data_IF_775226093877
#
_entry.id   IF_775226093877
#
_cell.length_a   1.000
_cell.length_b   1.000
_cell.length_c   1.000
_cell.angle_alpha   90.00
_cell.angle_beta   90.00
_cell.angle_gamma   90.00
#
_symmetry.space_group_name_H-M   'P 1'
#
loop_
_entity.id
_entity.type
_entity.pdbx_description
1 polymer ?
#
# COMPACT_ATOMS: atom_id res chain seq x y z
N UNK A 1 -2.25 14.72 25.36
CA UNK A 1 -1.59 13.47 24.18
C UNK A 1 -2.62 12.78 24.20
N UNK A 2 -3.25 12.86 22.88
CA UNK A 2 -4.29 11.60 22.09
C UNK A 2 -3.86 11.27 21.15
N UNK A 3 -3.99 9.91 21.02
CA UNK A 3 -3.50 8.81 19.93
C UNK A 3 -4.32 8.41 19.42
N UNK A 4 -5.15 9.58 18.44
CA UNK A 4 -6.28 8.50 17.65
C UNK A 4 -6.16 7.60 16.89
N UNK A 5 -6.31 6.16 16.93
CA UNK A 5 -6.54 5.11 16.72
C UNK A 5 -7.43 4.68 15.84
N UNK A 6 -7.35 4.92 14.45
CA UNK A 6 -8.17 4.91 13.63
C UNK A 6 -8.93 3.43 13.48
N UNK A 7 -9.85 3.96 13.70
CA UNK A 7 -10.95 1.97 14.00
C UNK A 7 -11.57 0.95 12.67
N UNK A 8 -10.53 1.73 11.08
CA UNK A 8 -10.94 0.73 10.14
C UNK A 8 -9.38 -0.10 9.57
N UNK A 9 -8.88 -0.97 9.88
CA UNK A 9 -7.94 -1.79 9.72
C UNK A 9 -8.68 -2.90 8.81
N UNK A 10 -8.87 -2.56 7.61
CA UNK A 10 -8.75 -3.43 6.52
C UNK A 10 -8.15 -4.46 5.93
N UNK A 11 -7.81 -5.51 6.47
CA UNK A 11 -7.12 -6.51 5.77
C UNK A 11 -7.46 -7.29 4.80
N UNK A 12 -6.39 -7.20 3.93
CA UNK A 12 -6.36 -7.33 2.79
C UNK A 12 -4.88 -8.78 2.64
N UNK A 13 -5.57 -9.74 1.99
CA UNK A 13 -4.31 -10.84 1.23
C UNK A 13 -3.51 -10.31 0.69
N UNK A 14 -2.12 -10.94 0.94
CA UNK A 14 -0.75 -10.40 -0.47
C UNK A 14 -1.35 -10.99 -1.56
N UNK A 15 -2.35 -11.90 -2.48
CA UNK A 15 -2.91 -11.98 -3.20
C UNK A 15 -3.92 -11.27 -4.17
N UNK A 16 -4.36 -10.90 -3.14
CA UNK A 16 -5.50 -9.28 -3.67
C UNK A 16 -4.57 -7.83 -3.46
N UNK A 17 -3.70 -7.93 -2.97
CA UNK A 17 -2.96 -6.55 -3.27
C UNK A 17 -2.23 -6.56 -4.57
N UNK A 18 -2.42 -4.93 -5.32
CA UNK A 18 -2.40 -4.93 -6.69
C UNK A 18 -1.52 -2.97 -5.70
N UNK A 19 -0.43 -2.99 -6.80
CA UNK A 19 0.23 -1.84 -6.54
C UNK A 19 0.31 -0.99 -7.55
N UNK A 20 0.42 0.78 -7.64
CA UNK A 20 0.83 1.06 -8.92
C UNK A 20 1.30 2.61 -8.43
N UNK A 21 2.65 2.66 -8.85
CA UNK A 21 3.59 4.14 -8.72
C UNK A 21 3.52 4.91 -9.85
N UNK A 22 2.86 6.12 -9.33
CA UNK A 22 2.60 7.37 -9.94
C UNK A 22 3.77 8.51 -9.54
N UNK A 23 3.77 9.06 -10.21
CA UNK A 23 5.24 10.78 -9.99
C UNK A 23 5.01 10.70 -8.88
N UNK A 24 4.24 11.25 -8.01
CA UNK A 24 3.72 12.49 -7.03
C UNK A 24 3.12 11.30 -6.16
N UNK A 25 2.78 9.82 -6.06
CA UNK A 25 2.47 9.01 -5.28
C UNK A 25 2.38 7.53 -5.32
N UNK A 26 2.33 6.93 -4.05
CA UNK A 26 2.23 5.64 -4.49
C UNK A 26 0.95 5.01 -3.84
N UNK A 27 0.23 4.13 -4.68
CA UNK A 27 -0.96 3.37 -4.07
C UNK A 27 -0.83 2.04 -4.15
N UNK A 28 -1.76 1.69 -3.02
CA UNK A 28 -1.78 0.20 -2.67
C UNK A 28 -3.48 0.23 -2.43
N UNK A 29 -3.99 -1.05 -3.22
CA UNK A 29 -5.61 -1.33 -3.67
C UNK A 29 -5.95 -2.91 -3.84
N UNK A 30 -7.01 -3.07 -3.23
CA UNK A 30 -7.44 -4.82 -3.23
C UNK A 30 -7.65 -4.55 -4.85
N UNK A 31 -7.05 -5.50 -5.22
CA UNK A 31 -7.81 -6.21 -6.94
C UNK A 31 -9.14 -6.48 -7.16
N UNK A 32 -9.47 -7.44 -5.58
CA UNK A 32 -11.19 -7.49 -6.15
C UNK A 32 -12.37 -6.37 -5.79
N UNK A 33 -11.95 -5.53 -4.92
CA UNK A 33 -12.37 -4.47 -4.23
C UNK A 33 -11.85 -3.26 -4.55
N UNK A 34 -12.41 -2.27 -5.74
CA UNK A 34 -11.22 -1.15 -5.85
C UNK A 34 -11.44 -0.03 -4.85
N UNK A 35 -12.95 0.02 -4.19
CA UNK A 35 -12.97 0.69 -2.99
C UNK A 35 -11.85 0.77 -1.78
N UNK A 36 -11.49 -0.04 -1.48
CA UNK A 36 -9.95 -0.68 -0.70
C UNK A 36 -9.12 0.06 -1.31
N UNK A 37 -8.55 0.65 -0.78
CA UNK A 37 -7.38 1.23 -1.22
C UNK A 37 -6.78 2.64 -0.27
N UNK A 38 -5.46 2.74 -0.42
CA UNK A 38 -4.39 3.55 0.56
C UNK A 38 -3.54 4.43 -0.28
N UNK A 39 -3.37 5.13 -0.52
CA UNK A 39 -2.60 6.55 -1.53
C UNK A 39 -1.23 6.98 -0.58
N UNK A 40 -0.06 7.06 -0.69
CA UNK A 40 1.00 7.72 0.01
C UNK A 40 1.92 8.11 -0.63
N UNK A 41 2.15 9.85 -0.49
CA UNK A 41 2.11 10.70 -1.55
C UNK A 41 3.93 11.00 -0.81
N UNK A 42 4.74 10.83 -1.71
CA UNK A 42 6.19 10.60 -1.96
C UNK A 42 6.64 12.01 -1.48
N UNK A 43 5.38 13.32 -1.44
CA UNK A 43 6.24 14.62 -0.72
C UNK A 43 6.06 14.88 0.47
N UNK A 44 4.87 14.48 1.07
CA UNK A 44 4.34 14.19 2.65
C UNK A 44 4.71 13.34 2.97
N UNK A 45 4.70 12.41 2.91
CA UNK A 45 4.86 10.87 3.65
C UNK A 45 6.23 10.55 3.62
N UNK A 46 6.94 10.27 4.72
CA UNK A 46 8.32 10.24 4.26
C UNK A 46 8.88 8.54 4.54
N UNK A 47 7.70 7.67 4.97
CA UNK A 47 7.85 6.39 4.76
C UNK A 47 7.11 5.62 4.02
N UNK A 48 6.94 6.53 2.50
CA UNK A 48 6.37 6.04 1.26
C UNK A 48 7.42 5.31 0.70
N UNK A 49 8.50 5.61 0.89
CA UNK A 49 9.47 5.04 0.12
C UNK A 49 9.97 3.80 0.86
N UNK A 50 9.46 3.07 2.09
CA UNK A 50 9.23 2.14 2.85
C UNK A 50 8.69 1.30 2.17
N UNK A 51 7.10 1.93 1.98
CA UNK A 51 5.95 1.17 1.66
C UNK A 51 6.31 0.61 0.27
N UNK A 52 6.60 1.29 -0.24
CA UNK A 52 6.88 0.80 -1.74
C UNK A 52 8.17 -0.36 -2.33
N UNK A 53 9.30 -0.09 -0.92
CA UNK A 53 10.16 -0.93 -1.15
C UNK A 53 10.00 -2.08 -0.55
N UNK A 54 9.12 -2.39 0.56
CA UNK A 54 8.73 -3.71 1.49
C UNK A 54 7.80 -3.85 0.76
N UNK A 55 6.78 -3.48 0.31
CA UNK A 55 5.39 -4.73 -0.85
C UNK A 55 5.78 -4.80 -2.10
N UNK A 56 6.47 -4.60 -2.54
CA UNK A 56 6.94 -4.54 -4.04
C UNK A 56 8.07 -6.22 -3.83
N UNK A 57 9.02 -5.76 -2.33
CA UNK A 57 9.76 -7.60 -2.05
C UNK A 57 8.94 -8.01 -1.95
N UNK A 58 8.01 -7.89 -0.97
CA UNK A 58 7.09 -9.00 -0.14
C UNK A 58 5.98 -9.56 -1.80
N UNK A 59 6.02 -8.93 -2.74
CA UNK A 59 4.95 -9.25 -3.95
C UNK A 59 6.16 -9.59 -4.68
N UNK A 60 6.94 -9.32 -4.97
CA UNK A 60 7.76 -10.21 -5.96
C UNK A 60 8.89 -11.45 -5.31
N UNK A 61 8.98 -11.65 -3.79
CA UNK A 61 9.61 -13.04 -3.48
C UNK A 61 8.20 -14.05 -3.38
N UNK A 62 7.19 -13.41 -3.14
CA UNK A 62 5.73 -14.18 -3.83
C UNK A 62 5.32 -14.41 -5.28
N UNK A 63 5.77 -14.27 -5.83
CA UNK A 63 6.01 -14.13 -7.42
C UNK A 63 3.98 -13.42 -7.93
N UNK A 64 3.90 -12.71 -7.02
CA UNK A 64 2.62 -11.68 -7.41
C UNK A 64 2.52 -10.75 -8.47
N UNK A 65 4.14 -10.26 -8.56
CA UNK A 65 4.48 -9.35 -9.44
C UNK A 65 5.52 -9.79 -10.02
N UNK A 66 6.22 -9.05 -11.36
CA UNK A 66 7.38 -9.02 -12.28
C UNK A 66 8.27 -8.28 -11.68
#
# INVERSE_FOLDING_TARGET
MKILLSPLLRLISWEDLGTKAYTTYYALFSKKDPTIYQSYSYLEDWNTALVYSLSRHILNHKGFIE
#
